data_IF_928784369299
#
_entry.id   IF_928784369299
#
_cell.length_a   1.000
_cell.length_b   1.000
_cell.length_c   1.000
_cell.angle_alpha   90.00
_cell.angle_beta   90.00
_cell.angle_gamma   90.00
#
_symmetry.space_group_name_H-M   'P 1'
#
loop_
_entity.id
_entity.type
_entity.pdbx_description
1 polymer ?
#
# COMPACT_ATOMS: atom_id res chain seq x y z
N UNK A 1 2.79 13.93 -0.63
CA UNK A 1 3.53 13.34 0.71
C UNK A 1 3.81 11.95 0.40
N UNK A 2 4.76 11.80 1.17
CA UNK A 2 4.53 9.61 1.53
C UNK A 2 3.93 8.92 2.09
N UNK A 3 3.82 8.05 1.32
CA UNK A 3 2.55 6.91 1.75
C UNK A 3 3.12 6.31 2.89
N UNK A 4 3.14 6.18 4.15
CA UNK A 4 3.57 5.75 5.33
C UNK A 4 2.99 4.25 4.93
N UNK A 5 1.98 3.96 4.68
CA UNK A 5 1.45 2.44 4.64
C UNK A 5 1.83 1.88 3.33
N UNK A 6 1.92 2.49 2.30
CA UNK A 6 3.10 2.00 1.17
C UNK A 6 4.19 1.69 1.59
N UNK A 7 5.11 2.24 2.27
CA UNK A 7 6.62 1.74 2.48
C UNK A 7 6.23 0.24 3.85
N UNK A 8 5.10 0.28 4.32
CA UNK A 8 5.25 -1.11 5.40
C UNK A 8 4.68 -1.76 4.03
N UNK A 9 3.88 -1.84 3.60
CA UNK A 9 3.75 -2.89 2.78
C UNK A 9 4.48 -3.10 1.56
N UNK A 10 5.29 -2.26 1.01
CA UNK A 10 6.38 -2.60 0.20
C UNK A 10 7.80 -3.21 0.99
N UNK A 11 8.14 -3.15 2.45
CA UNK A 11 8.67 -3.85 2.90
C UNK A 11 8.64 -5.21 3.24
N UNK A 12 7.18 -5.33 3.27
CA UNK A 12 6.65 -6.94 3.65
C UNK A 12 6.55 -7.57 2.24
N UNK A 13 6.16 -7.13 0.93
CA UNK A 13 5.81 -7.70 0.17
C UNK A 13 6.93 -8.60 -0.49
N UNK A 14 7.78 -8.38 -0.74
CA UNK A 14 8.67 -9.41 -1.25
C UNK A 14 9.10 -10.83 -0.23
N UNK A 15 8.41 -10.63 1.20
CA UNK A 15 8.36 -11.30 2.47
C UNK A 15 7.16 -12.54 1.87
N UNK A 16 6.12 -11.48 1.55
CA UNK A 16 4.61 -11.91 1.20
C UNK A 16 5.01 -13.32 0.17
N UNK A 17 5.63 -12.72 -1.06
CA UNK A 17 5.94 -13.74 -2.01
C UNK A 17 6.22 -14.31 -2.09
N UNK A 18 7.24 -14.71 -1.52
CA UNK A 18 8.67 -15.67 -1.33
C UNK A 18 7.89 -16.79 -0.06
N UNK A 19 7.53 -16.04 0.98
CA UNK A 19 6.38 -17.07 1.85
C UNK A 19 5.23 -18.40 1.24
N UNK A 20 4.77 -17.17 0.19
CA UNK A 20 3.59 -17.92 -0.83
C UNK A 20 4.43 -19.39 -1.85
N UNK A 21 5.70 -18.38 -2.30
CA UNK A 21 6.39 -19.64 -2.99
C UNK A 21 6.84 -20.78 -2.41
N UNK A 22 7.13 -20.39 -0.91
CA UNK A 22 7.77 -21.65 0.08
C UNK A 22 7.34 -22.43 0.14
N UNK A 23 5.44 -22.03 0.72
CA UNK A 23 4.33 -22.49 1.30
C UNK A 23 3.54 -23.46 -0.07
N UNK A 24 4.24 -23.37 -1.57
CA UNK A 24 3.71 -23.97 -2.33
C UNK A 24 5.18 -25.49 -2.45
N UNK A 25 5.95 -25.30 -2.65
CA UNK A 25 7.07 -25.92 -2.51
C UNK A 25 7.59 -26.75 -3.83
N UNK A 26 7.09 -25.92 -4.62
CA UNK A 26 7.65 -25.78 -6.23
C UNK A 26 8.94 -25.01 -6.47
N UNK A 27 9.43 -25.79 -7.37
CA UNK A 27 10.86 -25.05 -7.58
C UNK A 27 10.61 -23.74 -7.95
N UNK A 28 11.58 -22.96 -7.47
CA UNK A 28 12.66 -23.54 -7.24
C UNK A 28 12.47 -23.02 -5.60
N UNK A 29 11.64 -22.97 -4.76
CA UNK A 29 11.31 -22.65 -3.67
C UNK A 29 11.41 -24.37 -2.96
N UNK A 30 11.37 -25.46 -3.84
CA UNK A 30 11.28 -26.27 -2.96
C UNK A 30 11.38 -27.59 -4.00
N UNK A 31 10.80 -28.54 -3.40
CA UNK A 31 11.73 -30.19 -4.40
C UNK A 31 10.59 -30.27 -5.09
N UNK A 32 9.36 -30.26 -5.41
CA UNK A 32 8.23 -30.17 -6.52
C UNK A 32 8.86 -29.48 -7.97
N UNK A 33 8.36 -30.18 -9.09
CA UNK A 33 8.70 -30.16 -10.00
C UNK A 33 10.25 -29.53 -10.34
N UNK A 34 11.57 -30.15 -9.39
CA UNK A 34 12.27 -29.91 -10.04
C UNK A 34 13.17 -31.02 -10.83
N UNK A 35 13.95 -30.84 -11.82
CA UNK A 35 14.73 -32.17 -11.77
C UNK A 35 15.84 -31.90 -10.70
N UNK A 36 16.11 -33.70 -10.57
CA UNK A 36 16.95 -34.70 -9.56
C UNK A 36 18.47 -33.91 -9.53
N UNK A 37 18.59 -33.06 -10.96
CA UNK A 37 20.28 -32.36 -10.85
C UNK A 37 19.93 -30.97 -10.55
N UNK A 38 18.89 -30.22 -10.19
CA UNK A 38 18.69 -28.72 -9.67
C UNK A 38 19.05 -28.76 -8.25
N UNK A 39 19.69 -27.67 -7.59
CA UNK A 39 19.72 -27.65 -6.25
C UNK A 39 18.20 -27.40 -5.83
N UNK A 40 17.42 -27.29 -6.16
CA UNK A 40 16.07 -27.14 -5.67
C UNK A 40 15.39 -28.67 -5.13
N UNK A 41 15.91 -29.88 -6.04
CA UNK A 41 15.58 -30.99 -5.87
C UNK A 41 15.74 -31.66 -4.31
N UNK A 42 16.57 -31.07 -3.47
CA UNK A 42 17.81 -31.22 -2.20
C UNK A 42 16.89 -29.83 -1.14
N UNK A 43 16.22 -29.73 -1.57
CA UNK A 43 15.42 -28.88 -0.08
C UNK A 43 14.68 -29.10 0.31
N UNK A 44 14.83 -29.64 2.01
CA UNK A 44 13.39 -29.91 2.52
C UNK A 44 13.11 -29.06 2.23
N UNK A 45 11.15 -30.02 2.50
CA UNK A 45 10.15 -29.94 2.22
C UNK A 45 9.63 -29.03 3.66
N UNK A 46 8.91 -28.02 3.55
CA UNK A 46 8.87 -27.19 5.00
C UNK A 46 7.40 -27.58 5.48
N UNK A 47 6.93 -27.94 6.73
CA UNK A 47 6.06 -28.15 7.62
C UNK A 47 4.84 -27.12 6.77
N UNK A 48 3.59 -27.36 6.84
CA UNK A 48 2.33 -26.64 6.22
C UNK A 48 2.56 -25.61 7.36
N UNK A 49 2.73 -26.05 8.93
CA UNK A 49 2.28 -25.29 9.65
C UNK A 49 3.15 -24.02 10.18
N UNK A 50 4.60 -24.50 9.81
CA UNK A 50 5.65 -23.27 10.10
C UNK A 50 5.24 -21.83 8.65
N UNK A 51 4.87 -22.27 7.33
CA UNK A 51 4.80 -21.34 6.47
C UNK A 51 3.71 -20.80 6.81
N UNK A 52 2.44 -21.12 7.60
CA UNK A 52 1.22 -20.73 7.96
C UNK A 52 1.63 -19.80 9.37
N UNK A 53 2.50 -19.96 10.50
CA UNK A 53 2.85 -19.24 11.48
C UNK A 53 3.55 -18.23 11.05
N UNK A 54 4.63 -18.57 10.26
CA UNK A 54 5.63 -17.02 9.85
C UNK A 54 5.10 -16.17 8.74
N UNK A 55 3.91 -16.50 7.70
CA UNK A 55 3.33 -16.02 7.26
C UNK A 55 2.25 -15.12 8.06
N UNK A 56 1.55 -15.75 9.17
CA UNK A 56 0.49 -15.21 10.18
C UNK A 56 1.21 -14.29 10.40
N UNK A 57 2.52 -14.41 11.43
CA UNK A 57 2.94 -13.53 12.57
C UNK A 57 3.65 -12.22 11.45
N UNK A 58 4.05 -12.40 10.09
CA UNK A 58 4.47 -10.97 9.55
C UNK A 58 3.06 -10.28 8.42
N UNK A 59 2.17 -11.08 8.55
CA UNK A 59 0.41 -10.71 8.41
C UNK A 59 -0.02 -9.93 9.12
N UNK A 60 -0.06 -10.67 10.15
CA UNK A 60 -0.49 -9.75 11.95
C UNK A 60 0.53 -8.68 12.18
N UNK A 61 2.12 -8.62 12.02
CA UNK A 61 2.47 -7.19 12.76
C UNK A 61 2.01 -6.00 11.50
N UNK A 62 1.91 -6.57 10.88
CA UNK A 62 1.62 -5.00 9.57
C UNK A 62 -0.17 -4.92 9.42
N UNK A 63 -1.08 -5.70 9.73
CA UNK A 63 -2.57 -5.01 9.65
C UNK A 63 -2.39 -4.71 10.87
N UNK A 64 -2.12 -4.88 11.57
CA UNK A 64 -2.20 -3.43 12.63
C UNK A 64 -1.81 -2.49 12.62
N UNK A 65 -1.03 -2.20 11.40
CA UNK A 65 -1.26 -0.25 11.20
C UNK A 65 -1.78 0.23 9.40
N UNK A 66 -1.61 -1.44 8.66
CA UNK A 66 -2.26 -1.29 7.21
C UNK A 66 -3.36 -2.34 7.29
N UNK A 67 -4.36 -2.42 7.79
CA UNK A 67 -5.43 -3.82 7.98
C UNK A 67 -5.19 -4.25 6.23
N UNK A 68 -5.65 -3.18 5.23
CA UNK A 68 -5.60 -3.70 3.91
C UNK A 68 -4.71 -4.56 3.20
N UNK A 69 -3.11 -4.90 4.20
CA UNK A 69 -2.66 -6.02 3.49
C UNK A 69 -3.04 -7.15 3.47
N UNK A 70 -4.20 -7.77 4.34
CA UNK A 70 -4.76 -8.90 4.31
C UNK A 70 -5.75 -9.11 2.40
N UNK A 71 -6.23 -8.19 2.38
CA UNK A 71 -6.34 -7.90 1.32
C UNK A 71 -5.49 -8.25 0.28
N UNK A 72 -4.37 -7.97 0.31
CA UNK A 72 -3.38 -7.92 -0.67
C UNK A 72 -2.86 -9.30 -1.05
N UNK A 73 -2.76 -9.55 0.47
CA UNK A 73 -2.36 -11.24 0.52
C UNK A 73 -3.26 -12.28 -0.32
N UNK A 74 -4.56 -11.71 0.09
CA UNK A 74 -5.69 -13.06 -0.79
C UNK A 74 -5.57 -12.27 -2.11
N UNK A 75 -5.40 -11.30 -2.60
CA UNK A 75 -5.29 -10.63 -4.12
C UNK A 75 -3.69 -11.04 -4.88
N UNK A 76 -2.60 -11.14 -3.87
CA UNK A 76 -1.47 -11.93 -4.21
C UNK A 76 -1.47 -13.15 -4.47
N UNK A 77 -2.41 -14.13 -3.70
CA UNK A 77 -2.64 -15.93 -4.27
C UNK A 77 -3.64 -16.01 -4.83
N UNK A 78 -4.75 -14.87 -4.98
CA UNK A 78 -5.43 -15.39 -6.09
C UNK A 78 -5.17 -15.23 -7.59
N UNK A 79 -3.74 -13.97 -7.48
CA UNK A 79 -3.15 -13.97 -8.75
C UNK A 79 -1.96 -14.81 -9.27
N UNK A 80 -1.48 -15.13 -8.01
CA UNK A 80 -0.37 -16.65 -8.12
C UNK A 80 -1.19 -18.37 -8.54
N UNK A 81 -2.06 -18.15 -8.07
CA UNK A 81 -3.34 -19.56 -8.71
C UNK A 81 -3.38 -18.64 -9.87
N UNK A 82 -3.96 -17.86 -10.56
CA UNK A 82 -4.77 -17.78 -12.16
C UNK A 82 -3.02 -17.61 -13.02
N UNK A 83 -2.34 -17.22 -12.44
CA UNK A 83 -0.87 -17.64 -13.47
C UNK A 83 -0.34 -19.37 -13.07
N UNK A 84 -0.54 -19.82 -12.10
CA UNK A 84 -0.24 -20.93 -12.15
C UNK A 84 -1.49 -22.06 -13.03
N UNK A 85 -2.43 -21.37 -13.21
CA UNK A 85 -3.87 -22.05 -13.99
C UNK A 85 -2.92 -22.12 -16.08
N UNK A 86 -2.78 -20.82 -15.90
CA UNK A 86 -2.89 -20.54 -16.56
C UNK A 86 -1.16 -20.85 -17.61
N UNK A 87 -0.65 -21.63 -16.92
CA UNK A 87 0.77 -22.48 -17.38
C UNK A 87 0.44 -23.86 -16.92
N UNK A 88 -0.99 -24.10 -17.01
CA UNK A 88 -1.30 -25.64 -16.53
C UNK A 88 -0.31 -26.17 -15.51
N UNK A 89 -0.33 -25.69 -14.35
CA UNK A 89 1.25 -26.38 -13.61
C UNK A 89 0.50 -25.71 -12.16
N UNK A 90 -0.33 -27.38 -11.30
CA UNK A 90 -1.04 -26.29 -10.15
C UNK A 90 -0.25 -27.25 -9.39
N UNK A 91 0.94 -27.46 -9.05
CA UNK A 91 1.35 -28.08 -8.26
C UNK A 91 1.87 -27.35 -7.32
N UNK A 92 1.53 -27.67 -6.11
CA UNK A 92 1.70 -27.12 -4.80
C UNK A 92 0.45 -25.96 -4.56
N UNK A 93 -0.42 -25.85 -5.19
CA UNK A 93 -1.40 -25.13 -5.42
C UNK A 93 -1.98 -24.78 -3.75
N UNK A 94 -2.43 -25.82 -3.61
CA UNK A 94 -3.24 -26.29 -2.12
C UNK A 94 -2.46 -25.89 -0.90
N UNK A 95 -1.32 -26.10 -1.04
CA UNK A 95 -0.51 -25.94 -0.17
C UNK A 95 -0.32 -24.29 0.05
N UNK A 96 -0.23 -24.04 -0.91
CA UNK A 96 -0.04 -22.16 -1.11
C UNK A 96 -1.65 -21.92 -0.65
N UNK A 97 -2.42 -22.12 -0.83
CA UNK A 97 -3.78 -21.32 -0.48
C UNK A 97 -4.30 -21.99 0.67
N UNK A 98 -3.56 -23.10 1.40
CA UNK A 98 -3.72 -23.63 2.75
C UNK A 98 -2.49 -22.33 3.63
N UNK A 99 -1.62 -22.10 3.27
CA UNK A 99 -0.81 -21.20 3.75
C UNK A 99 -1.22 -19.89 3.85
N UNK A 100 -1.55 -19.33 3.04
CA UNK A 100 -2.47 -17.67 2.47
C UNK A 100 -3.81 -18.10 3.56
N UNK A 101 -4.51 -18.82 3.27
CA UNK A 101 -5.57 -18.95 4.24
C UNK A 101 -5.67 -19.08 5.86
N UNK A 102 -4.67 -19.66 6.34
CA UNK A 102 -4.16 -20.03 7.31
C UNK A 102 -4.03 -19.00 7.89
N UNK A 103 -2.87 -18.35 7.37
CA UNK A 103 -1.74 -17.18 7.76
C UNK A 103 -2.86 -16.18 8.21
N UNK A 104 -4.10 -16.00 7.59
CA UNK A 104 -5.23 -14.94 7.25
C UNK A 104 -6.06 -15.05 8.28
N UNK A 105 -6.50 -16.59 8.33
CA UNK A 105 -6.96 -16.45 9.80
C UNK A 105 -6.83 -16.29 11.20
N UNK A 106 -5.29 -16.75 10.97
CA UNK A 106 -4.45 -16.52 12.40
C UNK A 106 -4.42 -15.28 12.43
N UNK A 107 -4.22 -14.22 11.53
CA UNK A 107 -3.66 -12.86 12.17
C UNK A 107 -4.86 -12.13 12.31
N UNK A 108 -6.47 -12.64 11.77
CA UNK A 108 -7.45 -12.03 12.27
C UNK A 108 -7.84 -12.36 13.43
N UNK A 109 -7.47 -13.73 13.96
CA UNK A 109 -7.92 -14.44 15.36
C UNK A 109 -6.83 -13.70 16.15
N UNK A 110 -5.47 -13.30 16.57
CA UNK A 110 -4.75 -12.55 17.09
C UNK A 110 -4.70 -10.93 17.20
N UNK A 111 -5.49 -10.61 16.36
CA UNK A 111 -6.57 -9.08 16.51
C UNK A 111 -7.69 -9.09 17.11
N UNK A 112 -8.07 -10.17 17.91
CA UNK A 112 -9.27 -9.91 18.33
C UNK A 112 -9.15 -9.63 19.78
N UNK A 113 -10.18 -8.40 19.80
CA UNK A 113 -11.30 -8.70 19.03
C UNK A 113 -11.44 -7.33 18.23
N UNK A 114 -10.56 -6.54 17.83
CA UNK A 114 -10.42 -5.44 16.83
C UNK A 114 -10.28 -5.90 15.39
N UNK A 115 -10.38 -6.97 15.35
CA UNK A 115 -10.80 -7.72 13.69
C UNK A 115 -12.57 -7.59 13.60
N UNK A 116 -13.14 -8.03 15.02
CA UNK A 116 -14.59 -8.21 15.23
C UNK A 116 -15.30 -6.81 14.46
N UNK A 117 -14.83 -6.36 15.24
CA UNK A 117 -14.91 -4.14 15.51
C UNK A 117 -14.63 -3.52 13.84
N UNK A 118 -13.61 -3.69 13.44
CA UNK A 118 -13.70 -3.97 11.62
C UNK A 118 -14.74 -4.71 10.55
N UNK A 119 -14.85 -5.85 11.56
CA UNK A 119 -16.02 -6.28 10.61
C UNK A 119 -17.59 -6.11 10.77
N UNK A 120 -17.32 -5.73 11.83
CA UNK A 120 -19.20 -5.68 12.47
C UNK A 120 -19.19 -4.25 12.27
N UNK A 121 -18.44 -3.39 12.12
CA UNK A 121 -18.60 -1.68 11.51
C UNK A 121 -19.76 -1.17 10.85
N UNK A 122 -20.14 0.38 10.49
CA UNK A 122 -21.03 0.21 10.20
C UNK A 122 -20.33 0.73 8.30
N UNK A 123 -19.24 0.44 8.68
CA UNK A 123 -18.40 1.05 7.04
C UNK A 123 -17.17 -0.34 7.43
N UNK A 124 -17.71 -1.36 7.25
CA UNK A 124 -15.73 -2.26 7.36
C UNK A 124 -15.20 -2.08 6.06
N UNK A 125 -15.39 -1.57 5.07
CA UNK A 125 -14.28 -1.81 3.87
C UNK A 125 -14.03 -0.39 3.99
N UNK A 126 -14.40 0.82 4.36
CA UNK A 126 -13.52 2.09 5.01
C UNK A 126 -12.64 2.27 5.65
N UNK A 127 -13.27 0.99 6.76
CA UNK A 127 -12.54 0.80 7.74
C UNK A 127 -11.26 -0.11 7.41
N UNK A 128 -10.95 -0.55 6.61
CA UNK A 128 -9.71 -1.36 6.01
C UNK A 128 -8.90 -0.74 5.08
N UNK A 129 -9.36 -0.10 3.90
CA UNK A 129 -9.48 0.66 2.65
C UNK A 129 -9.05 1.83 2.82
N UNK A 130 -9.25 2.65 4.33
CA UNK A 130 -9.26 4.01 4.56
C UNK A 130 -10.24 4.98 3.41
N UNK A 131 -10.22 6.21 3.91
CA UNK A 131 -10.91 6.91 3.22
C UNK A 131 -10.09 7.79 2.16
N UNK A 132 -10.43 7.91 1.13
CA UNK A 132 -9.72 8.63 0.17
C UNK A 132 -10.25 9.59 -0.69
N UNK A 133 -9.67 10.74 -1.36
CA UNK A 133 -10.21 11.93 -2.05
C UNK A 133 -11.06 11.53 -3.33
N UNK A 134 -11.79 12.19 -3.54
CA UNK A 134 -13.04 11.79 -4.62
C UNK A 134 -12.95 12.65 -5.88
N UNK A 135 -12.40 14.08 -4.57
CA UNK A 135 -11.87 15.16 -5.74
C UNK A 135 -10.04 15.36 -6.60
N UNK A 136 -9.53 14.03 -5.66
CA UNK A 136 -8.26 14.25 -7.22
C UNK A 136 -8.15 13.79 -7.68
N UNK A 137 -7.14 14.23 -8.66
CA UNK A 137 -7.00 13.86 -10.60
C UNK A 137 -6.77 12.39 -10.32
N UNK A 138 -7.75 11.45 -11.16
CA UNK A 138 -7.28 9.98 -10.98
C UNK A 138 -6.16 9.65 -12.01
N UNK A 139 -5.38 9.03 -11.56
CA UNK A 139 -3.83 8.40 -11.80
C UNK A 139 -4.51 7.91 -13.80
N UNK A 140 -3.62 8.30 -14.66
CA UNK A 140 -3.71 7.76 -15.51
C UNK A 140 -2.82 6.17 -15.96
N UNK A 141 -3.50 5.68 -16.83
CA UNK A 141 -2.99 4.09 -16.54
C UNK A 141 -0.97 4.04 -17.29
N UNK A 142 -0.86 5.32 -18.06
CA UNK A 142 0.38 5.37 -18.02
C UNK A 142 1.23 5.70 -16.74
N UNK A 143 1.03 6.32 -16.04
CA UNK A 143 1.46 6.70 -14.42
C UNK A 143 2.10 5.73 -13.71
N UNK A 144 0.67 5.19 -13.52
CA UNK A 144 0.20 3.37 -13.08
C UNK A 144 1.34 2.51 -13.12
N UNK A 145 1.35 2.52 -14.57
CA UNK A 145 2.71 1.28 -15.02
C UNK A 145 4.02 1.85 -14.68
N UNK A 146 3.93 3.05 -14.59
CA UNK A 146 5.50 3.49 -14.09
C UNK A 146 5.61 3.83 -12.78
N UNK A 147 4.78 3.68 -11.95
CA UNK A 147 4.77 3.81 -10.82
C UNK A 147 4.89 5.27 -10.25
N UNK A 148 4.31 6.27 -11.00
CA UNK A 148 4.24 7.67 -11.16
C UNK A 148 3.02 7.95 -10.30
N UNK A 149 2.67 7.58 -8.70
CA UNK A 149 2.30 8.61 -8.38
C UNK A 149 1.65 9.52 -7.52
N UNK A 150 3.01 10.17 -7.55
CA UNK A 150 2.91 11.79 -7.11
C UNK A 150 3.89 12.84 -8.03
N UNK A 151 4.42 14.08 -7.74
CA UNK A 151 5.29 14.73 -8.41
C UNK A 151 6.79 14.05 -8.31
N UNK A 152 6.86 13.53 -7.93
CA UNK A 152 8.35 12.70 -7.98
C UNK A 152 8.31 11.00 -8.19
N UNK A 153 7.86 11.81 -10.07
CA UNK A 153 7.77 10.14 -11.07
C UNK A 153 9.70 10.21 -11.04
N UNK A 154 9.84 9.11 -12.29
CA UNK A 154 10.92 9.06 -12.66
C UNK A 154 10.98 8.52 -14.21
N UNK A 155 10.36 9.85 -14.90
CA UNK A 155 9.89 10.23 -16.76
C UNK A 155 11.31 10.03 -17.43
N UNK A 156 11.75 8.90 -18.13
CA UNK A 156 11.35 8.16 -18.47
C UNK A 156 11.77 6.29 -18.13
N UNK A 157 12.45 6.40 -16.90
CA UNK A 157 13.06 5.40 -15.96
C UNK A 157 12.16 4.32 -16.23
N UNK A 158 10.88 4.80 -15.33
CA UNK A 158 9.81 3.93 -15.16
C UNK A 158 9.48 2.49 -16.13
N UNK A 159 9.66 2.75 -17.11
CA UNK A 159 9.70 1.84 -18.17
C UNK A 159 10.62 0.88 -18.15
N UNK A 160 11.87 0.82 -17.77
CA UNK A 160 12.93 0.34 -17.52
C UNK A 160 12.78 -1.10 -16.62
N UNK A 161 11.86 -1.00 -15.75
CA UNK A 161 11.62 -1.99 -14.93
C UNK A 161 10.45 -2.97 -15.66
N UNK A 162 9.39 -2.09 -16.53
CA UNK A 162 8.85 -3.17 -17.35
C UNK A 162 9.08 -3.98 -18.35
N UNK A 163 10.62 -3.72 -19.31
CA UNK A 163 11.44 -4.58 -19.64
C UNK A 163 11.94 -5.34 -19.22
N UNK A 164 12.75 -4.97 -17.81
CA UNK A 164 13.35 -5.94 -17.28
C UNK A 164 12.32 -7.06 -16.43
N UNK A 165 11.16 -6.82 -16.11
CA UNK A 165 10.38 -7.76 -15.81
C UNK A 165 10.01 -8.54 -17.01
N UNK A 166 9.72 -8.45 -18.44
CA UNK A 166 9.57 -8.75 -19.22
C UNK A 166 10.54 -10.22 -20.08
N UNK A 167 11.57 -9.90 -19.95
CA UNK A 167 12.82 -10.64 -19.99
C UNK A 167 12.34 -12.03 -19.58
N UNK A 168 12.18 -12.04 -18.81
CA UNK A 168 11.92 -13.66 -18.26
C UNK A 168 10.71 -14.30 -18.84
N UNK A 169 9.74 -13.62 -19.11
CA UNK A 169 8.44 -14.11 -20.20
C UNK A 169 9.18 -14.98 -21.41
N UNK A 170 9.96 -13.88 -22.19
CA UNK A 170 10.54 -14.31 -23.31
C UNK A 170 11.67 -15.00 -23.10
N UNK A 171 11.88 -15.22 -22.62
CA UNK A 171 13.55 -16.15 -22.75
C UNK A 171 13.43 -17.34 -21.73
N UNK A 172 12.55 -17.51 -20.62
CA UNK A 172 12.75 -18.08 -19.37
C UNK A 172 11.94 -19.49 -19.84
N UNK A 173 12.30 -20.67 -19.40
CA UNK A 173 11.99 -22.41 -19.70
C UNK A 173 11.99 -22.67 -18.25
N UNK A 174 10.95 -23.88 -18.40
CA UNK A 174 10.23 -24.37 -17.20
C UNK A 174 10.11 -23.73 -16.37
N UNK A 175 10.37 -23.92 -14.72
CA UNK A 175 9.47 -23.15 -14.26
C UNK A 175 10.12 -21.61 -13.61
N UNK A 176 11.21 -20.96 -14.46
CA UNK A 176 11.50 -19.59 -14.81
C UNK A 176 10.36 -19.08 -15.25
N UNK A 177 9.90 -19.54 -16.42
CA UNK A 177 8.82 -18.86 -17.20
C UNK A 177 7.40 -19.18 -16.27
N UNK A 178 7.27 -20.31 -15.67
CA UNK A 178 5.65 -20.57 -14.70
C UNK A 178 6.09 -19.42 -13.76
N UNK A 179 7.14 -19.30 -13.55
CA UNK A 179 7.10 -18.29 -12.24
C UNK A 179 7.11 -16.48 -12.49
N UNK A 180 7.68 -16.61 -13.68
CA UNK A 180 7.77 -15.23 -14.35
C UNK A 180 5.86 -14.85 -14.72
N UNK A 181 5.65 -15.98 -15.21
CA UNK A 181 3.46 -15.15 -15.78
C UNK A 181 3.37 -15.34 -14.30
N UNK A 182 3.09 -15.83 -13.23
CA UNK A 182 2.36 -16.24 -11.69
C UNK A 182 3.01 -14.66 -11.24
N UNK A 183 4.34 -14.08 -11.47
CA UNK A 183 4.27 -12.63 -11.23
C UNK A 183 3.90 -11.74 -11.67
N UNK A 184 3.63 -11.89 -13.28
CA UNK A 184 3.15 -11.22 -14.02
C UNK A 184 1.58 -10.93 -13.64
N UNK A 185 0.96 -11.98 -12.89
CA UNK A 185 -0.07 -12.24 -13.42
C UNK A 185 -0.77 -10.95 -11.78
N UNK A 186 0.10 -11.55 -10.59
CA UNK A 186 0.42 -10.13 -9.72
C UNK A 186 0.74 -9.06 -9.80
N UNK A 187 1.40 -8.43 -10.82
CA UNK A 187 1.36 -6.72 -11.95
C UNK A 187 -0.05 -6.98 -12.43
N UNK A 188 0.09 -7.46 -13.31
CA UNK A 188 -1.49 -7.51 -13.87
C UNK A 188 -2.79 -7.16 -13.09
N UNK A 189 -2.79 -7.90 -12.18
CA UNK A 189 -4.34 -7.72 -11.44
C UNK A 189 -4.25 -6.59 -10.22
N UNK A 190 -3.15 -6.16 -9.88
CA UNK A 190 -2.73 -4.87 -8.69
C UNK A 190 -2.92 -3.58 -10.00
N UNK A 191 -2.24 -3.60 -10.92
CA UNK A 191 -2.53 -2.45 -12.22
C UNK A 191 -3.95 -2.48 -12.35
N UNK A 192 -4.64 -3.45 -13.26
CA UNK A 192 -5.71 -3.68 -13.48
C UNK A 192 -6.77 -3.25 -12.67
N UNK A 193 -6.57 -4.26 -10.90
CA UNK A 193 -7.43 -3.05 -9.63
C UNK A 193 -7.19 -1.70 -9.39
N UNK A 194 -5.80 -1.08 -9.52
CA UNK A 194 -5.77 0.08 -9.45
C UNK A 194 -6.86 1.06 -10.74
N UNK A 195 -6.14 0.70 -11.55
CA UNK A 195 -6.69 1.60 -13.25
C UNK A 195 -8.56 1.32 -12.96
N UNK A 196 -8.69 0.32 -12.54
CA UNK A 196 -10.44 -0.08 -12.57
C UNK A 196 -10.90 0.73 -11.26
N UNK A 197 -10.26 0.98 -10.53
CA UNK A 197 -10.62 2.17 -8.82
C UNK A 197 -10.47 3.19 -9.71
N UNK A 198 -9.51 4.08 -10.40
CA UNK A 198 -9.19 5.34 -10.42
C UNK A 198 -10.36 5.90 -11.51
N UNK A 199 -10.56 4.81 -11.83
CA UNK A 199 -11.72 4.85 -12.95
C UNK A 199 -13.29 4.70 -12.55
N UNK A 200 -13.01 4.86 -11.49
CA UNK A 200 -14.19 4.82 -10.67
C UNK A 200 -15.43 3.29 -11.44
N UNK A 201 -14.66 2.35 -12.10
CA UNK A 201 -15.37 1.38 -11.90
C UNK A 201 -15.36 0.14 -11.02
N UNK A 202 -15.14 0.39 -9.91
CA UNK A 202 -14.95 -0.59 -8.64
C UNK A 202 -16.00 0.43 -7.77
N UNK A 203 -17.06 -0.66 -7.34
CA UNK A 203 -18.10 0.23 -6.38
C UNK A 203 -16.95 0.51 -4.87
N UNK A 204 -16.24 0.08 -5.15
CA UNK A 204 -15.18 0.09 -3.50
C UNK A 204 -13.78 0.71 -3.75
N UNK A 205 -13.76 1.55 -2.83
CA UNK A 205 -12.59 2.62 -3.42
C UNK A 205 -11.04 1.24 -2.82
N UNK A 206 -10.55 1.47 -3.32
CA UNK A 206 -8.97 1.38 -2.63
C UNK A 206 -8.20 2.23 -2.09
N UNK A 207 -6.85 1.54 -1.00
CA UNK A 207 -6.23 2.72 -0.41
C UNK A 207 -5.31 3.59 -1.28
N UNK A 208 -4.39 4.38 -0.48
CA UNK A 208 -3.52 4.70 -1.12
C UNK A 208 -2.81 4.03 -2.11
N UNK A 209 -2.54 4.75 -3.50
CA UNK A 209 -2.22 3.86 -4.35
C UNK A 209 -0.90 2.87 -4.36
N UNK A 210 0.14 3.25 -3.72
CA UNK A 210 1.46 2.59 -2.92
C UNK A 210 1.17 1.36 -2.55
N UNK A 211 0.04 1.86 -1.91
CA UNK A 211 0.12 0.06 -0.92
C UNK A 211 -0.57 -0.99 -1.72
N UNK A 212 -1.63 -0.78 -2.75
CA UNK A 212 -1.45 -1.84 -4.16
C UNK A 212 -0.33 -2.01 -4.94
N UNK A 213 0.41 -1.07 -5.26
CA UNK A 213 1.60 -0.99 -6.12
C UNK A 213 3.17 -1.50 -5.32
N UNK A 214 2.87 -1.74 -4.21
CA UNK A 214 3.70 -2.46 -3.47
C UNK A 214 4.06 -3.73 -3.74
N UNK A 215 3.02 -4.33 -3.56
CA UNK A 215 3.35 -6.18 -4.22
C UNK A 215 3.46 -6.21 -5.65
N UNK A 216 2.83 -5.33 -6.58
CA UNK A 216 3.17 -5.19 -8.16
C UNK A 216 4.35 -4.95 -8.36
N UNK A 217 5.55 -3.85 -7.12
CA UNK A 217 6.50 -3.94 -7.80
C UNK A 217 7.37 -4.98 -6.92
N UNK A 218 7.45 -5.46 -5.77
CA UNK A 218 7.86 -6.85 -5.76
C UNK A 218 7.72 -7.42 -6.49
N UNK A 219 6.62 -8.05 -7.19
CA UNK A 219 6.46 -9.18 -8.37
C UNK A 219 7.33 -8.63 -9.68
N UNK A 220 7.99 -7.21 -10.01
CA UNK A 220 8.50 -7.06 -11.09
C UNK A 220 9.27 -6.87 -10.85
N UNK A 221 10.20 -6.93 -9.30
CA UNK A 221 11.54 -7.27 -8.79
C UNK A 221 11.94 -8.50 -8.98
N UNK A 222 10.87 -9.47 -8.74
CA UNK A 222 11.25 -11.20 -8.90
C UNK A 222 11.37 -11.38 -9.95
N UNK A 223 10.67 -10.95 -11.29
CA UNK A 223 10.68 -11.27 -12.31
C UNK A 223 12.04 -10.78 -13.27
N UNK A 224 12.47 -9.58 -12.67
CA UNK A 224 13.89 -8.82 -13.70
C UNK A 224 14.76 -10.44 -12.68
N UNK A 225 14.47 -10.62 -11.46
CA UNK A 225 15.32 -11.63 -10.95
C UNK A 225 15.87 -12.65 -11.67
N UNK A 226 14.53 -13.09 -11.89
CA UNK A 226 14.26 -14.99 -12.62
C UNK A 226 15.12 -14.44 -14.01
N UNK A 227 14.65 -13.13 -14.97
CA UNK A 227 15.36 -12.98 -16.36
C UNK A 227 17.43 -12.86 -16.00
N UNK A 228 17.72 -12.52 -14.71
CA UNK A 228 18.59 -12.56 -14.26
C UNK A 228 19.19 -14.03 -13.99
N UNK A 229 18.62 -14.80 -13.60
CA UNK A 229 19.17 -16.34 -12.81
C UNK A 229 18.94 -17.34 -14.34
N UNK A 230 17.77 -16.60 -15.27
CA UNK A 230 18.10 -17.37 -16.61
C UNK A 230 19.13 -17.06 -16.93
N UNK A 231 19.89 -16.54 -17.03
CA UNK A 231 21.36 -15.97 -17.75
C UNK A 231 22.12 -16.38 -16.99
N UNK A 232 22.84 -16.67 -15.88
CA UNK A 232 23.76 -17.61 -15.11
C UNK A 232 23.58 -18.60 -16.22
N UNK A 233 22.77 -19.31 -15.70
CA UNK A 233 22.73 -20.72 -16.10
C UNK A 233 22.95 -20.71 -17.76
N UNK A 234 22.19 -20.52 -18.39
CA UNK A 234 22.20 -20.46 -19.83
C UNK A 234 23.53 -19.53 -20.92
N UNK A 235 24.36 -19.25 -19.67
CA UNK A 235 25.62 -18.43 -20.54
C UNK A 235 26.64 -19.85 -20.78
N UNK A 236 26.69 -20.84 -20.16
CA UNK A 236 27.17 -21.65 -20.90
C UNK A 236 27.40 -22.49 -22.12
N UNK A 237 25.65 -22.41 -22.71
CA UNK A 237 25.34 -23.03 -23.52
C UNK A 237 24.90 -21.93 -24.89
N UNK A 238 25.06 -20.43 -24.90
CA UNK A 238 24.47 -19.91 -26.09
C UNK A 238 26.52 -19.48 -26.64
N UNK A 239 25.74 -19.29 -27.88
CA UNK A 239 27.02 -18.36 -28.82
C UNK A 239 26.05 -17.25 -29.53
N UNK A 240 26.60 -16.36 -29.03
CA UNK A 240 26.76 -15.18 -29.55
C UNK A 240 24.84 -14.68 -29.93
N UNK A 241 24.59 -13.88 -29.43
CA UNK A 241 22.96 -13.60 -29.92
C UNK A 241 22.07 -12.59 -29.42
N UNK A 242 20.71 -12.68 -30.05
CA UNK A 242 20.25 -11.02 -29.48
C UNK A 242 19.43 -11.60 -28.32
N UNK A 243 19.78 -12.24 -27.67
CA UNK A 243 19.29 -12.78 -26.44
C UNK A 243 19.90 -12.34 -25.57
N UNK A 244 21.73 -11.81 -25.36
CA UNK A 244 22.49 -11.84 -24.67
C UNK A 244 22.33 -9.73 -24.93
N UNK A 245 22.07 -9.53 -25.76
CA UNK A 245 22.11 -8.12 -25.97
C UNK A 245 20.39 -7.54 -24.73
N UNK A 246 20.04 -8.58 -25.10
CA UNK A 246 18.29 -8.02 -24.21
C UNK A 246 18.77 -8.09 -22.88
N UNK A 247 19.18 -9.03 -22.17
CA UNK A 247 19.80 -9.41 -20.61
C UNK A 247 20.51 -7.97 -20.44
N UNK A 248 21.48 -7.63 -21.19
CA UNK A 248 22.58 -6.44 -20.42
C UNK A 248 21.51 -5.33 -20.92
N UNK A 249 20.84 -5.01 -21.88
CA UNK A 249 19.69 -3.92 -21.75
C UNK A 249 19.04 -3.88 -20.90
N UNK A 250 18.30 -5.08 -20.26
CA UNK A 250 17.61 -5.23 -18.74
C UNK A 250 18.44 -4.91 -17.80
N UNK A 251 19.57 -5.79 -18.02
CA UNK A 251 20.17 -5.20 -16.52
C UNK A 251 20.65 -3.52 -16.20
N UNK A 252 21.24 -3.02 -17.45
CA UNK A 252 21.13 -1.45 -17.80
C UNK A 252 20.04 -0.82 -16.89
N UNK A 253 18.85 -1.44 -17.80
CA UNK A 253 17.50 -0.95 -17.58
C UNK A 253 17.58 -0.77 -15.74
N UNK A 254 17.68 -2.02 -15.22
CA UNK A 254 17.22 -1.81 -13.28
C UNK A 254 18.26 -0.96 -12.52
N UNK A 255 19.16 -0.45 -13.48
CA UNK A 255 20.25 0.21 -12.65
C UNK A 255 19.98 1.81 -12.90
N UNK A 256 19.66 2.09 -14.35
CA UNK A 256 18.94 3.36 -14.52
C UNK A 256 17.95 3.63 -14.01
N UNK A 257 16.63 2.88 -13.87
CA UNK A 257 15.84 2.66 -13.14
C UNK A 257 15.87 3.24 -11.52
N UNK A 258 17.35 2.44 -11.33
CA UNK A 258 17.45 2.53 -10.06
C UNK A 258 18.08 4.23 -9.24
N UNK A 259 18.34 5.06 -10.30
CA UNK A 259 19.46 6.38 -10.25
C UNK A 259 18.48 7.58 -9.74
N UNK A 260 17.46 6.92 -9.60
CA UNK A 260 16.17 7.92 -8.86
C UNK A 260 16.55 8.28 -7.30
N UNK A 261 16.43 6.89 -6.67
CA UNK A 261 16.70 6.59 -5.27
C UNK A 261 17.77 7.28 -4.91
N UNK A 262 18.89 6.82 -5.98
CA UNK A 262 20.42 7.57 -5.15
C UNK A 262 20.21 9.20 -5.15
N UNK A 263 19.46 9.86 -6.16
CA UNK A 263 19.43 11.33 -5.65
C UNK A 263 18.73 11.80 -4.19
N UNK A 264 18.13 11.03 -3.95
CA UNK A 264 17.45 11.21 -2.28
C UNK A 264 18.37 10.66 -1.53
N UNK A 265 18.93 9.93 -1.76
CA UNK A 265 20.16 9.25 -0.61
C UNK A 265 21.17 10.64 -0.27
N UNK A 266 21.80 11.29 -0.93
CA UNK A 266 22.86 12.08 -1.00
C UNK A 266 22.27 13.99 -0.58
N UNK A 267 21.18 13.62 -0.54
CA UNK A 267 20.70 15.19 0.17
C UNK A 267 20.21 14.62 1.84
N UNK A 268 20.12 13.48 2.36
CA UNK A 268 20.35 13.05 3.50
C UNK A 268 18.58 13.61 4.21
N UNK A 269 18.10 14.67 3.37
CA UNK A 269 16.46 15.16 4.18
C UNK A 269 15.47 14.14 3.36
N UNK A 270 15.93 13.79 2.15
CA UNK A 270 14.41 12.74 1.19
C UNK A 270 14.11 13.87 0.55
N UNK A 271 14.47 15.47 0.24
CA UNK A 271 13.85 16.12 -0.31
C UNK A 271 12.85 16.84 0.74
N UNK A 272 12.63 16.53 2.03
CA UNK A 272 11.56 16.80 2.72
C UNK A 272 11.50 18.32 2.98
N UNK A 273 9.97 18.85 2.66
CA UNK A 273 9.88 20.46 2.80
C UNK A 273 10.37 21.20 4.65
N UNK A 274 10.74 22.10 3.90
CA UNK A 274 11.55 23.30 5.28
C UNK A 274 10.75 23.56 6.32
N UNK A 275 9.32 23.93 6.15
CA UNK A 275 8.25 23.78 6.61
C UNK A 275 7.09 22.81 7.12
N UNK A 276 6.28 22.57 8.31
CA UNK A 276 5.38 21.46 8.20
C UNK A 276 4.36 22.17 9.53
N UNK A 277 3.34 21.50 9.16
CA UNK A 277 1.98 22.38 9.48
C UNK A 277 2.18 22.21 11.08
N UNK A 278 2.18 21.18 11.68
CA UNK A 278 2.86 20.43 12.70
C UNK A 278 2.87 21.72 13.77
N UNK A 279 4.32 22.36 12.89
CA UNK A 279 5.39 23.36 13.46
C UNK A 279 4.50 24.95 13.57
N UNK A 280 3.94 25.05 12.88
CA UNK A 280 2.93 26.45 12.75
C UNK A 280 1.58 26.14 13.99
N UNK A 281 0.81 24.86 14.10
CA UNK A 281 0.15 24.22 15.15
C UNK A 281 0.46 24.51 16.32
N UNK A 282 1.53 23.97 16.94
CA UNK A 282 1.60 23.35 18.21
C UNK A 282 2.02 25.08 18.91
N UNK A 283 2.53 25.91 17.89
CA UNK A 283 2.55 27.49 18.91
C UNK A 283 1.10 27.98 19.37
N UNK A 284 0.00 27.43 18.03
CA UNK A 284 -1.67 27.54 18.68
C UNK A 284 -2.79 26.55 19.42
N UNK A 285 -2.13 25.31 19.49
CA UNK A 285 -2.54 24.17 20.10
C UNK A 285 -1.93 23.16 21.16
N UNK A 286 -0.47 24.61 21.63
CA UNK A 286 -0.35 24.26 22.91
C UNK A 286 -0.57 23.32 23.75
N UNK A 287 -0.36 22.10 23.97
CA UNK A 287 -1.04 21.80 25.67
C UNK A 287 -0.49 22.53 26.74
N UNK A 288 -2.19 23.05 27.11
CA UNK A 288 -1.89 24.12 28.27
C UNK A 288 -2.48 23.19 29.54
N UNK A 289 -2.21 23.37 30.85
CA UNK A 289 -2.27 22.32 31.85
C UNK A 289 -3.77 22.48 32.40
N UNK A 290 -5.24 23.13 31.22
CA UNK A 290 -6.17 23.09 31.66
C UNK A 290 -6.71 22.08 31.27
N UNK A 291 -6.11 20.77 31.36
CA UNK A 291 -6.78 19.07 31.08
C UNK A 291 -7.12 18.81 29.84
N UNK A 292 -6.98 17.50 29.43
CA UNK A 292 -7.24 17.05 28.53
C UNK A 292 -8.11 17.74 27.36
N UNK A 293 -8.03 17.64 26.14
CA UNK A 293 -9.13 17.79 24.96
C UNK A 293 -8.99 17.28 24.13
N UNK A 294 -9.70 17.53 22.92
CA UNK A 294 -9.36 16.55 21.19
C UNK A 294 -9.78 18.09 20.84
N UNK A 295 -8.57 17.70 19.40
CA UNK A 295 -8.75 18.94 18.38
C UNK A 295 -9.62 17.69 16.80
N UNK A 296 -10.47 18.56 16.65
CA UNK A 296 -10.94 18.02 15.45
C UNK A 296 -10.89 18.37 14.18
N UNK A 297 -10.17 17.89 13.05
CA UNK A 297 -9.75 17.87 11.84
C UNK A 297 -11.00 17.43 10.63
N UNK A 298 -11.36 18.72 9.99
CA UNK A 298 -11.68 18.28 8.50
C UNK A 298 -11.04 19.21 7.01
N UNK A 299 -11.20 18.25 6.19
CA UNK A 299 -10.87 19.06 5.13
C UNK A 299 -10.82 17.41 4.42
N UNK A 300 -9.91 17.29 3.02
CA UNK A 300 -9.92 16.54 1.84
C UNK A 300 -9.25 15.73 2.49
N UNK A 301 -9.22 14.35 2.64
CA UNK A 301 -8.76 13.15 3.12
C UNK A 301 -7.56 13.28 2.77
N UNK A 302 -6.92 13.22 1.59
CA UNK A 302 -5.75 12.89 0.79
C UNK A 302 -5.03 13.79 1.51
N UNK A 303 -5.30 14.87 2.11
CA UNK A 303 -4.74 15.74 3.14
C UNK A 303 -4.35 16.14 4.59
N UNK A 304 -5.48 15.96 5.26
CA UNK A 304 -5.61 15.33 6.60
C UNK A 304 -4.06 14.78 7.21
N UNK A 305 -3.89 15.52 8.58
CA UNK A 305 -2.45 14.97 8.92
C UNK A 305 -3.08 13.16 9.85
N UNK A 306 -3.95 13.58 10.28
CA UNK A 306 -4.90 12.42 10.63
C UNK A 306 -5.34 11.21 10.12
N UNK A 307 -5.84 10.45 10.33
CA UNK A 307 -6.68 9.07 9.51
C UNK A 307 -8.20 9.49 10.23
N UNK A 308 -8.83 9.45 9.26
CA UNK A 308 -10.52 10.07 9.42
C UNK A 308 -10.81 9.33 8.69
N UNK A 309 -12.52 9.38 9.09
CA UNK A 309 -13.73 8.80 8.46
C UNK A 309 -14.79 10.28 7.52
N UNK A 310 -14.57 9.09 6.77
CA UNK A 310 -15.45 10.30 5.69
C UNK A 310 -17.04 10.75 6.55
N UNK A 311 -16.70 12.32 5.96
CA UNK A 311 -18.20 12.81 6.59
C UNK A 311 -19.15 13.50 5.43
N UNK A 312 -18.73 13.55 4.27
CA UNK A 312 -19.30 13.58 3.37
C UNK A 312 -18.58 13.34 1.69
N UNK A 313 -18.70 13.61 0.53
CA UNK A 313 -18.16 13.25 -0.34
C UNK A 313 -17.03 14.09 -0.95
N UNK A 314 -16.85 15.13 -0.31
CA UNK A 314 -15.68 15.91 -0.38
C UNK A 314 -14.51 16.29 0.77
N UNK A 315 -15.01 15.99 2.38
CA UNK A 315 -14.42 16.36 3.14
C UNK A 315 -14.60 15.08 4.08
N UNK A 316 -13.58 14.36 5.07
CA UNK A 316 -13.56 13.68 6.27
C UNK A 316 -13.13 14.16 7.04
N UNK A 317 -13.35 13.62 8.17
CA UNK A 317 -12.92 13.97 9.85
C UNK A 317 -12.48 13.19 10.41
N UNK A 318 -11.43 13.56 11.16
CA UNK A 318 -10.14 12.82 12.51
C UNK A 318 -10.27 13.74 13.37
N UNK A 319 -9.80 13.29 14.34
CA UNK A 319 -9.45 13.84 15.86
C UNK A 319 -8.08 13.18 16.25
N UNK A 320 -7.54 14.14 17.04
CA UNK A 320 -6.31 14.22 18.05
C UNK A 320 -6.59 14.67 19.00
N UNK A 321 -6.05 13.99 20.26
CA UNK A 321 -5.85 14.18 21.99
C UNK A 321 -4.56 15.04 22.12
N UNK A 322 -5.33 15.84 22.64
CA UNK A 322 -4.00 16.70 23.71
C UNK A 322 -3.37 17.35 22.39
N UNK A 323 -3.50 18.09 21.11
CA UNK A 323 -3.04 18.74 20.71
C UNK A 323 -2.61 18.41 18.62
N UNK A 324 -1.71 18.71 18.28
CA UNK A 324 -1.53 18.65 17.41
C UNK A 324 -1.26 17.03 17.25
N UNK A 325 -1.74 16.77 16.08
CA UNK A 325 -1.44 15.23 15.33
C UNK A 325 0.13 13.95 15.86
N UNK A 326 0.33 13.25 16.30
CA UNK A 326 1.44 12.74 16.03
C UNK A 326 1.32 11.35 15.26
N UNK A 327 2.05 10.34 15.50
CA UNK A 327 1.60 8.87 14.42
C UNK A 327 1.15 8.51 14.78
N UNK A 328 0.60 8.50 16.05
CA UNK A 328 -0.77 7.33 16.60
C UNK A 328 -1.84 8.01 15.60
N UNK A 329 -2.49 8.98 15.55
CA UNK A 329 -3.30 9.36 14.83
C UNK A 329 -3.47 9.14 13.33
N UNK A 330 -1.92 8.62 13.14
CA UNK A 330 -2.26 7.74 11.51
C UNK A 330 -2.87 6.19 11.29
N UNK A 331 -2.61 5.85 12.83
CA UNK A 331 -3.55 4.57 12.97
C UNK A 331 -5.01 4.44 12.59
N UNK A 332 -5.60 3.21 11.95
CA UNK A 332 -7.12 3.29 12.06
C UNK A 332 -7.46 2.81 13.28
N UNK A 333 -8.12 3.97 13.64
CA UNK A 333 -9.27 3.40 15.03
C UNK A 333 -10.63 3.04 14.39
N UNK A 334 -11.49 2.15 14.87
CA UNK A 334 -12.50 2.44 14.49
C UNK A 334 -13.40 3.42 15.34
N UNK A 335 -13.96 3.14 14.14
CA UNK A 335 -15.97 4.54 14.94
C UNK A 335 -16.29 4.00 15.96
N UNK A 336 -15.69 4.24 17.07
CA UNK A 336 -16.26 3.90 18.57
C UNK A 336 -16.41 5.21 19.38
N UNK A 337 -17.57 5.26 20.33
CA UNK A 337 -18.25 6.14 21.12
C UNK A 337 -18.54 7.49 20.41
N UNK A 338 -17.91 8.33 20.85
CA UNK A 338 -18.48 9.81 20.21
C UNK A 338 -18.30 10.51 18.99
N UNK A 339 -17.74 9.44 18.34
CA UNK A 339 -17.00 10.03 16.90
C UNK A 339 -18.25 10.21 16.01
N UNK A 340 -19.76 9.29 15.74
CA UNK A 340 -20.33 9.64 14.95
C UNK A 340 -21.00 10.86 15.87
N UNK A 341 -21.53 11.35 16.63
CA UNK A 341 -22.31 12.38 17.37
C UNK A 341 -21.41 13.75 16.74
N UNK A 342 -20.08 13.79 16.38
CA UNK A 342 -19.23 15.14 16.14
C UNK A 342 -19.83 15.42 14.48
N UNK A 343 -19.44 14.19 13.77
CA UNK A 343 -20.79 14.36 12.09
C UNK A 343 -21.76 14.98 12.51
N UNK A 344 -23.24 14.44 13.31
CA UNK A 344 -24.46 14.42 13.23
C UNK A 344 -24.18 15.90 13.79
N UNK A 345 -23.67 16.67 14.88
CA UNK A 345 -23.31 17.51 15.32
C UNK A 345 -23.17 19.09 14.00
N UNK A 346 -22.08 18.68 13.12
CA UNK A 346 -21.68 19.26 12.07
C UNK A 346 -22.61 19.22 10.88
N UNK A 347 -23.41 18.17 10.65
CA UNK A 347 -24.44 18.16 9.89
C UNK A 347 -25.51 19.04 10.59
N UNK A 348 -26.10 19.14 11.80
CA UNK A 348 -26.89 19.89 12.41
C UNK A 348 -26.91 21.48 12.25
N UNK A 349 -25.29 21.86 12.18
CA UNK A 349 -24.66 23.13 12.09
C UNK A 349 -25.05 23.49 10.70
N UNK A 350 -24.78 22.60 9.86
CA UNK A 350 -24.61 23.09 8.06
C UNK A 350 -26.33 23.15 7.87
N UNK A 351 -27.26 22.22 8.38
CA UNK A 351 -28.30 22.77 7.93
C UNK A 351 -29.45 23.49 8.54
N UNK A 352 -28.67 24.41 9.32
CA UNK A 352 -28.77 25.73 10.08
C UNK A 352 -29.63 25.37 11.53
N UNK A 353 -29.91 23.79 11.79
CA UNK A 353 -30.71 23.45 12.73
C UNK A 353 -30.11 23.82 14.39
N UNK A 354 -29.12 24.53 14.62
CA UNK A 354 -27.96 24.94 15.71
C UNK A 354 -27.60 26.08 15.52
N UNK A 355 -27.48 26.80 16.03
CA UNK A 355 -26.88 28.43 16.53
C UNK A 355 -25.74 27.85 17.51
N UNK A 356 -25.75 26.92 17.95
CA UNK A 356 -25.11 26.50 19.49
C UNK A 356 -24.24 24.70 19.15
N UNK A 357 -23.27 24.84 18.54
CA UNK A 357 -22.41 24.15 17.71
C UNK A 357 -21.37 23.82 19.11
N UNK A 358 -20.39 25.17 19.29
CA UNK A 358 -19.68 24.79 20.80
C UNK A 358 -20.40 23.81 21.78
N UNK A 359 -21.50 24.21 21.66
CA UNK A 359 -22.31 23.63 22.89
C UNK A 359 -22.29 21.70 22.72
N UNK A 360 -22.89 21.55 21.11
CA UNK A 360 -23.03 20.07 21.22
C UNK A 360 -21.28 19.32 21.14
N UNK A 361 -20.38 19.90 20.80
CA UNK A 361 -18.94 19.89 20.74
C UNK A 361 -18.56 19.38 22.14
N UNK A 362 -18.85 20.05 23.31
CA UNK A 362 -17.62 20.15 24.25
C UNK A 362 -17.93 18.84 25.09
N UNK A 363 -19.15 18.95 25.30
CA UNK A 363 -19.35 17.34 25.67
C UNK A 363 -18.12 15.94 25.11
N UNK A 364 -17.93 16.19 24.43
CA UNK A 364 -17.09 15.04 23.69
C UNK A 364 -15.58 15.44 23.61
N UNK A 365 -15.55 16.11 24.78
CA UNK A 365 -13.87 16.92 25.17
C UNK A 365 -13.24 18.08 23.53
N UNK A 366 -14.11 18.07 22.64
CA UNK A 366 -13.51 19.19 21.53
C UNK A 366 -13.37 20.74 22.56
N UNK A 367 -12.24 21.24 21.80
CA UNK A 367 -11.63 22.08 22.28
C UNK A 367 -11.35 22.64 21.10
N UNK A 368 -10.72 22.42 20.18
CA UNK A 368 -10.58 23.44 18.69
C UNK A 368 -10.75 22.33 17.39
N UNK A 369 -11.38 23.02 17.03
CA UNK A 369 -11.55 22.73 15.13
C UNK A 369 -10.99 23.63 14.16
N UNK A 370 -10.05 22.15 13.19
CA UNK A 370 -8.98 22.75 12.45
C UNK A 370 -9.57 22.53 10.73
N UNK A 371 -9.83 23.58 10.11
CA UNK A 371 -10.27 22.84 8.91
C UNK A 371 -8.66 23.24 7.60
N UNK A 372 -8.31 21.90 7.51
CA UNK A 372 -7.22 21.94 6.53
C UNK A 372 -7.55 21.78 4.90
N UNK A 373 -6.93 23.32 4.26
CA UNK A 373 -7.60 23.31 2.68
C UNK A 373 -6.48 22.38 1.37
N UNK A 374 -4.65 22.59 2.46
CA UNK A 374 -3.64 22.15 2.09
C UNK A 374 -3.02 21.13 2.89
N UNK A 375 -1.72 20.66 2.10
CA UNK A 375 -1.25 19.44 2.93
C UNK A 375 0.35 20.13 3.45
N UNK A 376 1.05 21.41 3.18
CA UNK A 376 1.83 22.35 3.52
C UNK A 376 1.35 23.61 3.58
N UNK A 377 2.33 24.74 4.46
CA UNK A 377 1.71 26.27 3.91
C UNK A 377 2.55 26.42 3.08
N UNK A 378 2.35 27.19 2.11
CA UNK A 378 2.87 27.54 0.84
C UNK A 378 3.78 28.60 1.81
N UNK A 379 5.25 29.05 0.77
CA UNK A 379 6.12 29.69 1.54
C UNK A 379 5.57 31.18 0.89
N UNK A 380 4.72 31.57 0.10
CA UNK A 380 4.39 32.81 -0.11
C UNK A 380 3.32 33.12 0.52
N UNK A 381 3.77 33.87 1.79
CA UNK A 381 2.61 35.31 2.37
C UNK A 381 3.09 36.08 1.27
N UNK A 382 2.10 35.81 -0.08
CA UNK A 382 1.55 37.28 -0.07
C UNK A 382 -0.14 37.53 0.58
N UNK A 383 0.14 38.54 0.97
CA UNK A 383 -0.69 39.05 2.12
C UNK A 383 -2.36 38.74 1.63
N UNK A 384 -2.92 38.31 2.56
CA UNK A 384 -3.85 38.30 1.79
C UNK A 384 -4.58 39.25 2.75
N UNK A 385 -4.94 40.30 1.38
CA UNK A 385 -5.89 41.45 1.81
C UNK A 385 -7.35 40.56 1.92
N UNK A 386 -7.65 40.85 3.54
CA UNK A 386 -8.90 40.56 3.77
C UNK A 386 -10.51 41.51 3.47
N UNK A 387 -10.22 40.51 2.21
CA UNK A 387 -12.13 39.73 1.92
C UNK A 387 -12.90 38.59 1.79
N UNK A 388 -13.62 38.11 2.72
CA UNK A 388 -14.21 37.26 2.70
C UNK A 388 -15.42 37.60 2.01
N UNK A 389 -15.93 37.40 0.71
CA UNK A 389 -17.43 37.18 0.03
C UNK A 389 -18.45 36.74 1.17
N UNK A 390 -19.25 37.57 1.22
CA UNK A 390 -20.21 37.42 1.95
C UNK A 390 -21.50 36.39 1.02
#
# INVERSE_FOLDING_TARGET
SGSWGGLLVYAVAPWLLLALGRASGAAPFGPAGADPSEPAAQLPRRSPLQSVFGLALALALVSCLVPFILVIAIGVAVALTVGSILCFRVIGLGRMLLAAGGAIGLALALHLPWSLDLLTGRSPWESLAGVSSTVATPLTLGEILRFETGPWGAPPLGWALLLAGALPVIIGRSWRLEWAVRAWMVALGGWGALWASQQGHLPLHLPAPEVVLAPVAAALGFAAALGLASFETDLRAYHFGWRQVLSVLAALGVVLGAAPLAGGLLDGRWRTPHNDFVSALDQLVEPTDDGAFRVVWLGDPDHLPVRGWRYNDQLAIGTSDDGPPTIRERFVVPEAGATPLIADAFELGQDHRTNRLGRLLAPMGIRYVVVQNQLAPSGDVDAVDGTVPV
#
